data_IF_254350450586
#
_entry.id   IF_254350450586
#
_cell.length_a   1.000
_cell.length_b   1.000
_cell.length_c   1.000
_cell.angle_alpha   90.00
_cell.angle_beta   90.00
_cell.angle_gamma   90.00
#
_symmetry.space_group_name_H-M   'P 1'
#
loop_
_entity.id
_entity.type
_entity.pdbx_description
1 polymer ?
#
# COMPACT_ATOMS: atom_id res chain seq x y z
N UNK A 1 -13.08 -59.12 -51.79
CA UNK A 1 -12.68 -59.19 -52.70
C UNK A 1 -13.38 -57.97 -53.67
N UNK A 2 -12.38 -57.05 -53.09
CA UNK A 2 -11.59 -56.19 -54.62
C UNK A 2 -12.51 -55.61 -55.45
N UNK A 3 -12.57 -53.82 -55.98
CA UNK A 3 -11.22 -52.94 -55.94
C UNK A 3 -11.36 -51.67 -55.78
N UNK A 4 -10.88 -50.74 -55.50
CA UNK A 4 -10.69 -49.59 -54.90
C UNK A 4 -10.37 -48.89 -56.41
N UNK A 5 -11.06 -47.61 -57.15
CA UNK A 5 -10.97 -46.34 -57.55
C UNK A 5 -9.82 -45.77 -57.32
N UNK A 6 -8.88 -45.72 -58.05
CA UNK A 6 -8.11 -44.47 -58.27
C UNK A 6 -7.81 -43.59 -59.68
N UNK A 7 -7.87 -42.57 -59.30
CA UNK A 7 -8.26 -41.36 -60.41
C UNK A 7 -6.96 -40.45 -59.98
N UNK A 8 -5.54 -40.21 -61.03
CA UNK A 8 -5.29 -39.28 -60.83
C UNK A 8 -5.51 -38.12 -61.56
N UNK A 9 -5.50 -37.04 -61.24
CA UNK A 9 -5.50 -36.19 -61.68
C UNK A 9 -4.67 -34.88 -61.22
N UNK A 10 -3.75 -34.64 -62.34
CA UNK A 10 -2.75 -32.67 -62.32
C UNK A 10 -2.69 -32.22 -61.50
N UNK A 11 -1.33 -31.79 -61.04
CA UNK A 11 -0.92 -30.67 -60.04
C UNK A 11 -0.56 -29.27 -61.29
N UNK A 12 -0.89 -28.66 -61.63
CA UNK A 12 0.02 -27.22 -62.15
C UNK A 12 -1.31 -25.58 -62.05
N UNK A 13 -1.01 -25.11 -61.55
CA UNK A 13 -0.70 -23.84 -60.60
C UNK A 13 -1.43 -23.19 -60.45
N UNK A 14 -1.61 -22.17 -59.01
CA UNK A 14 -1.69 -21.12 -58.62
C UNK A 14 -1.07 -20.62 -57.57
N UNK A 15 -0.01 -19.83 -57.97
CA UNK A 15 0.42 -19.33 -55.68
C UNK A 15 -0.40 -18.82 -55.45
N UNK A 16 -0.92 -18.96 -54.60
CA UNK A 16 -0.95 -18.76 -53.20
C UNK A 16 -0.13 -18.19 -52.47
N UNK A 17 0.37 -16.62 -52.30
CA UNK A 17 1.19 -15.55 -51.39
C UNK A 17 0.28 -15.88 -50.19
N UNK A 18 1.09 -16.82 -49.42
CA UNK A 18 0.38 -16.64 -48.00
C UNK A 18 1.52 -15.89 -46.84
N UNK A 19 0.53 -14.59 -47.51
CA UNK A 19 0.64 -13.49 -45.75
C UNK A 19 1.17 -14.64 -44.42
N UNK A 20 1.87 -15.18 -44.32
CA UNK A 20 2.27 -15.66 -43.01
C UNK A 20 2.13 -14.45 -42.08
N UNK A 21 1.17 -14.30 -41.44
CA UNK A 21 0.71 -12.93 -40.02
C UNK A 21 1.57 -14.67 -39.33
N UNK A 22 2.55 -14.18 -38.77
CA UNK A 22 3.29 -14.94 -37.67
C UNK A 22 2.69 -14.73 -36.77
N UNK A 23 1.54 -14.89 -36.43
CA UNK A 23 0.93 -15.33 -34.97
C UNK A 23 1.68 -15.81 -34.06
N UNK A 24 2.58 -14.82 -33.11
CA UNK A 24 3.59 -15.00 -31.91
C UNK A 24 3.16 -16.29 -31.30
N UNK A 25 4.38 -17.80 -31.63
CA UNK A 25 3.29 -18.76 -31.03
C UNK A 25 3.48 -18.75 -29.72
N UNK A 26 1.87 -18.86 -28.61
CA UNK A 26 2.67 -18.77 -27.37
C UNK A 26 3.20 -19.75 -26.58
N UNK A 27 4.10 -19.23 -25.85
CA UNK A 27 5.68 -20.23 -25.40
C UNK A 27 4.63 -20.95 -23.99
N UNK A 28 5.28 -22.47 -24.48
CA UNK A 28 4.50 -23.64 -23.55
C UNK A 28 5.24 -23.17 -22.24
N UNK A 29 4.13 -23.52 -21.31
CA UNK A 29 4.76 -23.03 -20.34
C UNK A 29 5.37 -24.68 -19.17
N UNK A 30 6.43 -24.50 -18.78
CA UNK A 30 6.83 -25.68 -17.68
C UNK A 30 7.17 -25.11 -16.14
N UNK A 31 6.12 -25.01 -15.61
CA UNK A 31 6.45 -24.73 -14.04
C UNK A 31 5.70 -24.10 -12.83
N UNK A 32 5.40 -24.45 -12.20
CA UNK A 32 4.53 -23.57 -11.22
C UNK A 32 5.29 -21.81 -11.30
N UNK A 33 3.93 -21.16 -11.70
CA UNK A 33 3.61 -19.91 -12.09
C UNK A 33 4.96 -18.60 -12.04
N UNK A 34 6.02 -18.76 -13.42
CA UNK A 34 6.98 -18.04 -13.23
C UNK A 34 6.66 -16.56 -13.75
N UNK A 35 5.31 -16.05 -13.88
CA UNK A 35 5.05 -14.87 -14.34
C UNK A 35 5.14 -13.21 -13.64
N UNK A 36 6.35 -13.42 -12.84
CA UNK A 36 6.79 -12.44 -12.23
C UNK A 36 7.83 -11.79 -12.47
N UNK A 37 8.46 -11.81 -13.49
CA UNK A 37 9.72 -11.40 -14.03
C UNK A 37 9.56 -11.33 -15.82
N UNK A 38 9.76 -9.41 -16.21
CA UNK A 38 9.68 -9.74 -17.68
C UNK A 38 11.44 -9.99 -17.56
N UNK A 39 11.54 -10.49 -18.95
CA UNK A 39 13.25 -11.24 -19.71
C UNK A 39 13.95 -10.25 -19.09
N UNK A 40 15.10 -10.39 -18.09
CA UNK A 40 16.47 -9.94 -18.00
C UNK A 40 17.31 -9.55 -19.29
N UNK A 41 16.97 -10.64 -20.08
CA UNK A 41 18.34 -10.74 -21.62
C UNK A 41 17.44 -9.38 -22.45
N UNK A 42 16.17 -8.43 -21.80
CA UNK A 42 16.19 -7.16 -22.53
C UNK A 42 17.46 -6.55 -22.32
N UNK A 43 18.03 -6.16 -21.05
CA UNK A 43 19.12 -5.47 -20.63
C UNK A 43 20.27 -5.99 -21.73
N UNK A 44 20.55 -6.97 -22.48
CA UNK A 44 21.59 -6.96 -22.86
C UNK A 44 21.59 -6.50 -24.11
N UNK A 45 20.64 -5.89 -24.80
CA UNK A 45 20.29 -4.89 -26.00
C UNK A 45 20.78 -3.23 -25.54
N UNK A 46 21.96 -2.77 -25.87
CA UNK A 46 22.23 -1.40 -25.54
C UNK A 46 21.19 -0.39 -25.48
N UNK A 47 20.42 -0.34 -26.07
CA UNK A 47 18.47 0.44 -26.36
C UNK A 47 17.68 -0.35 -26.10
N UNK A 48 16.76 -0.29 -24.82
CA UNK A 48 15.05 -0.94 -24.95
C UNK A 48 14.59 -0.20 -25.58
N UNK A 49 13.24 -0.79 -26.46
CA UNK A 49 12.14 -0.43 -27.18
C UNK A 49 11.45 -0.54 -26.22
N UNK A 50 11.52 0.94 -25.91
CA UNK A 50 10.46 0.57 -24.32
C UNK A 50 8.76 0.70 -25.07
N UNK A 51 8.53 1.10 -26.25
CA UNK A 51 7.43 1.09 -26.95
C UNK A 51 6.82 -0.20 -27.75
N UNK A 52 7.79 -1.38 -27.98
CA UNK A 52 7.51 -2.61 -28.03
C UNK A 52 6.73 -3.36 -27.01
N UNK A 53 5.74 -4.14 -26.93
CA UNK A 53 5.36 -4.49 -26.05
C UNK A 53 5.62 -6.06 -25.67
N UNK A 54 6.37 -6.46 -26.94
CA UNK A 54 6.90 -7.95 -27.30
C UNK A 54 8.22 -7.69 -26.48
N UNK A 55 8.79 -6.52 -26.28
CA UNK A 55 10.42 -6.21 -25.55
C UNK A 55 10.09 -6.00 -24.39
N UNK A 56 9.17 -4.79 -23.99
CA UNK A 56 8.92 -4.04 -22.58
C UNK A 56 7.88 -4.62 -22.64
N UNK A 57 6.79 -5.70 -22.15
CA UNK A 57 5.54 -5.48 -21.73
C UNK A 57 4.92 -5.11 -20.73
N UNK A 58 5.42 -4.37 -19.60
CA UNK A 58 5.13 -3.56 -18.28
C UNK A 58 4.41 -2.69 -19.41
N UNK A 59 3.07 -2.16 -18.87
CA UNK A 59 2.63 -0.91 -19.34
C UNK A 59 3.16 0.28 -18.91
N UNK A 60 2.78 1.45 -19.63
CA UNK A 60 3.21 2.46 -19.24
C UNK A 60 1.73 3.88 -18.89
N UNK A 61 1.01 2.95 -18.61
CA UNK A 61 0.35 4.30 -17.68
C UNK A 61 0.08 5.20 -17.30
N UNK A 62 -0.51 6.62 -17.36
CA UNK A 62 -0.74 7.75 -16.36
C UNK A 62 -1.58 6.96 -15.07
N UNK A 63 -0.65 7.34 -14.47
CA UNK A 63 -1.26 6.84 -12.73
C UNK A 63 -2.01 8.37 -12.43
N UNK A 64 -3.16 8.57 -11.94
CA UNK A 64 -3.45 9.49 -10.92
C UNK A 64 -4.40 9.07 -10.13
N UNK A 65 -5.09 10.23 -9.64
CA UNK A 65 -6.21 9.52 -8.36
C UNK A 65 -6.98 8.92 -9.11
N UNK A 66 -7.79 9.65 -10.57
CA UNK A 66 -9.09 8.91 -10.36
C UNK A 66 -8.41 7.21 -10.92
N UNK A 67 -7.63 6.58 -11.08
CA UNK A 67 -6.74 5.66 -11.82
C UNK A 67 -7.18 4.78 -10.26
N UNK A 68 -6.65 5.66 -8.78
CA UNK A 68 -6.89 4.33 -7.67
C UNK A 68 -8.27 4.60 -7.80
N UNK A 69 -9.52 5.54 -8.03
CA UNK A 69 -10.53 5.24 -7.65
C UNK A 69 -11.15 4.14 -8.42
N UNK A 70 -11.35 4.34 -10.09
CA UNK A 70 -10.91 2.97 -10.88
C UNK A 70 -11.06 1.63 -10.68
N UNK A 71 -10.14 1.77 -9.87
CA UNK A 71 -9.78 0.21 -9.33
C UNK A 71 -10.50 -0.36 -7.86
N UNK A 72 -11.03 0.60 -7.17
CA UNK A 72 -11.68 1.06 -5.87
C UNK A 72 -13.52 0.12 -6.46
N UNK A 73 -13.69 1.00 -7.24
CA UNK A 73 -15.02 1.09 -7.34
C UNK A 73 -15.11 -0.39 -8.30
N UNK A 74 -13.99 -1.25 -8.85
CA UNK A 74 -14.05 -2.39 -9.35
C UNK A 74 -14.57 -3.66 -8.57
N UNK A 75 -14.66 -3.34 -7.21
CA UNK A 75 -14.32 -4.51 -5.92
C UNK A 75 -16.25 -4.36 -5.24
N UNK A 76 -17.28 -3.47 -6.07
CA UNK A 76 -18.58 -3.68 -5.57
C UNK A 76 -18.61 -2.88 -4.38
N UNK A 77 -18.34 -1.62 -4.12
CA UNK A 77 -17.89 -0.88 -2.61
C UNK A 77 -19.53 -0.57 -2.68
N UNK A 78 -20.83 -1.11 -2.97
CA UNK A 78 -21.95 -0.95 -2.40
C UNK A 78 -22.30 -2.47 -1.74
N UNK A 79 -22.05 -3.49 -2.50
CA UNK A 79 -21.59 -4.36 -1.12
C UNK A 79 -21.02 -4.87 -0.43
N UNK A 80 -19.97 -4.13 -0.50
CA UNK A 80 -19.16 -3.63 0.62
C UNK A 80 -19.56 -2.75 2.12
N UNK A 81 -19.91 -2.13 1.14
CA UNK A 81 -20.98 -1.15 2.25
C UNK A 81 -22.35 -1.74 3.21
N UNK A 82 -22.69 -1.98 2.49
CA UNK A 82 -23.90 -2.85 2.93
C UNK A 82 -23.86 -4.13 3.79
N UNK A 83 -22.62 -4.47 4.22
CA UNK A 83 -22.12 -5.46 5.25
C UNK A 83 -20.76 -5.24 5.59
N UNK A 84 -21.09 -4.24 6.71
CA UNK A 84 -20.56 -3.53 7.41
C UNK A 84 -19.30 -4.51 8.23
N UNK A 85 -19.81 -5.70 9.04
CA UNK A 85 -19.42 -6.75 9.76
C UNK A 85 -18.35 -7.54 9.01
N UNK A 86 -17.10 -7.59 9.04
CA UNK A 86 -16.29 -8.42 8.82
C UNK A 86 -15.07 -9.05 9.67
N UNK A 87 -15.49 -8.91 10.60
CA UNK A 87 -14.98 -9.18 12.40
C UNK A 87 -13.53 -8.56 12.18
N UNK A 88 -12.03 -9.09 12.42
CA UNK A 88 -10.78 -8.35 12.65
C UNK A 88 -10.28 -7.47 11.63
N UNK A 89 -11.07 -8.27 9.67
CA UNK A 89 -10.36 -7.76 8.80
C UNK A 89 -10.61 -6.12 8.60
N UNK A 90 -12.24 -5.86 9.16
CA UNK A 90 -12.88 -4.84 8.71
C UNK A 90 -11.97 -3.14 8.67
N UNK A 91 -11.58 -2.97 9.49
CA UNK A 91 -10.56 -2.03 9.18
C UNK A 91 -9.94 -1.58 8.16
N UNK A 92 -9.03 -2.47 7.53
CA UNK A 92 -8.51 -2.67 6.58
C UNK A 92 -9.22 -2.73 5.03
N UNK A 93 -10.24 -4.12 5.03
CA UNK A 93 -11.40 -3.84 4.55
C UNK A 93 -12.05 -2.86 4.12
N UNK A 94 -12.58 -1.98 4.94
CA UNK A 94 -13.14 -0.98 4.66
C UNK A 94 -12.77 0.93 4.19
N UNK A 95 -11.35 0.91 4.35
CA UNK A 95 -10.28 1.73 3.50
C UNK A 95 -11.31 2.36 2.26
N UNK A 96 -11.98 1.42 1.32
CA UNK A 96 -12.72 1.76 -0.44
C UNK A 96 -13.98 2.37 -0.10
N UNK A 97 -14.31 1.92 0.94
CA UNK A 97 -15.90 3.23 1.46
C UNK A 97 -15.16 4.02 1.98
N UNK A 98 -14.65 4.09 2.92
CA UNK A 98 -14.08 5.56 3.44
C UNK A 98 -13.31 6.13 2.28
N UNK A 99 -12.77 5.61 1.28
CA UNK A 99 -12.32 6.53 0.10
C UNK A 99 -13.51 6.83 -0.42
N UNK A 100 -14.73 6.30 -1.09
CA UNK A 100 -15.90 6.40 -1.40
C UNK A 100 -16.74 7.47 -0.80
N UNK A 101 -16.88 7.56 0.58
CA UNK A 101 -17.29 8.75 1.25
C UNK A 101 -16.64 9.99 1.10
N UNK A 102 -15.25 10.23 1.26
CA UNK A 102 -14.29 11.65 1.08
C UNK A 102 -14.50 11.67 -0.38
N UNK A 103 -14.98 10.83 -1.46
CA UNK A 103 -15.00 11.49 -3.07
C UNK A 103 -16.29 11.98 -3.22
N UNK A 104 -17.32 11.47 -2.80
CA UNK A 104 -18.61 11.95 -2.95
C UNK A 104 -19.38 12.74 -1.91
N UNK A 105 -18.66 12.73 -0.85
CA UNK A 105 -19.47 13.40 0.37
C UNK A 105 -20.93 12.70 0.93
N UNK A 106 -21.18 11.73 0.47
CA UNK A 106 -22.48 10.92 0.34
C UNK A 106 -22.84 10.87 1.96
N UNK A 107 -23.59 11.05 2.51
CA UNK A 107 -23.34 10.21 3.95
C UNK A 107 -24.13 8.77 4.03
N UNK A 108 -24.50 7.92 3.06
CA UNK A 108 -24.33 6.67 3.28
C UNK A 108 -23.47 5.68 3.63
N UNK A 109 -22.20 6.38 2.76
CA UNK A 109 -20.58 5.73 3.54
C UNK A 109 -19.99 5.49 4.22
N UNK A 110 -20.40 7.53 4.85
CA UNK A 110 -19.79 7.55 6.16
C UNK A 110 -20.97 6.63 7.58
N UNK A 111 -22.07 6.68 7.38
CA UNK A 111 -22.88 5.77 7.84
C UNK A 111 -22.14 4.25 8.02
N UNK A 112 -22.24 3.51 7.07
CA UNK A 112 -21.39 2.46 6.62
C UNK A 112 -20.11 2.36 7.58
N UNK A 113 -19.40 3.61 7.31
CA UNK A 113 -17.62 3.42 8.15
C UNK A 113 -17.81 3.66 9.87
N UNK A 114 -19.11 4.27 9.50
CA UNK A 114 -19.22 4.26 11.89
C UNK A 114 -20.05 2.57 12.13
N UNK A 115 -20.94 2.05 11.55
CA UNK A 115 -21.31 1.16 11.45
C UNK A 115 -19.93 0.01 11.76
N UNK A 116 -19.48 -0.38 10.32
CA UNK A 116 -18.33 -1.23 10.41
C UNK A 116 -17.62 -0.56 11.80
N UNK A 117 -16.91 0.56 12.46
CA UNK A 117 -16.19 0.92 13.16
C UNK A 117 -16.57 0.00 14.89
N UNK A 118 -18.02 0.29 15.00
CA UNK A 118 -18.50 -0.55 15.97
C UNK A 118 -18.76 -1.55 15.83
N UNK A 119 -18.83 -2.26 14.74
CA UNK A 119 -18.66 -3.72 14.61
C UNK A 119 -17.37 -4.04 14.90
N UNK A 120 -16.21 -3.42 14.43
CA UNK A 120 -14.76 -3.87 14.54
C UNK A 120 -14.47 -3.80 15.68
N UNK A 121 -14.87 -2.44 16.90
CA UNK A 121 -14.64 -2.81 18.17
C UNK A 121 -15.59 -3.88 18.71
N UNK A 122 -16.81 -4.71 18.49
CA UNK A 122 -17.08 -6.15 18.93
C UNK A 122 -16.40 -6.99 18.48
N UNK A 123 -15.54 -7.05 17.52
CA UNK A 123 -14.57 -7.76 17.18
C UNK A 123 -13.58 -7.82 18.25
N UNK A 124 -12.80 -6.59 18.39
CA UNK A 124 -11.59 -6.17 19.12
C UNK A 124 -11.58 -7.14 20.64
N UNK A 125 -12.77 -6.62 21.18
CA UNK A 125 -13.96 -7.60 22.30
C UNK A 125 -13.55 -8.70 22.29
N UNK A 126 -14.05 -9.12 21.33
CA UNK A 126 -14.13 -11.09 21.18
C UNK A 126 -12.82 -11.43 21.10
N UNK A 127 -11.88 -10.68 20.81
CA UNK A 127 -10.59 -11.35 20.37
C UNK A 127 -9.69 -11.31 21.55
N UNK A 128 -10.25 -10.28 22.50
CA UNK A 128 -9.36 -10.20 23.78
C UNK A 128 -10.09 -11.16 24.89
N UNK A 129 -10.89 -11.41 24.62
CA UNK A 129 -12.01 -12.68 25.48
C UNK A 129 -11.56 -14.23 24.91
N UNK A 130 -10.92 -14.02 24.12
CA UNK A 130 -10.47 -15.21 23.24
C UNK A 130 -8.76 -15.83 23.82
N UNK A 131 -8.15 -14.74 23.43
CA UNK A 131 -6.85 -14.56 23.36
C UNK A 131 -6.05 -13.41 24.02
N UNK A 132 -6.41 -12.88 25.43
CA UNK A 132 -6.17 -12.10 26.47
C UNK A 132 -5.90 -10.35 25.89
N UNK A 133 -5.62 -10.25 24.60
CA UNK A 133 -4.88 -9.39 23.57
C UNK A 133 -4.92 -9.30 22.46
N UNK A 134 -4.87 -8.06 21.70
CA UNK A 134 -5.12 -7.44 20.56
C UNK A 134 -3.46 -7.15 20.37
N UNK A 135 -3.28 -8.14 18.88
CA UNK A 135 -1.54 -8.14 18.45
C UNK A 135 -1.81 -7.72 17.20
N UNK A 136 -2.42 -6.62 16.58
CA UNK A 136 -2.52 -5.97 15.18
C UNK A 136 -2.01 -4.39 15.71
N UNK A 137 -0.98 -4.22 15.66
CA UNK A 137 0.14 -2.92 16.07
C UNK A 137 -0.35 -2.21 14.60
N UNK A 138 0.11 -2.53 13.73
CA UNK A 138 0.44 -1.46 12.54
C UNK A 138 -1.08 -0.82 11.67
N UNK A 139 -1.69 -1.43 11.53
CA UNK A 139 -2.82 -1.15 10.43
C UNK A 139 -4.09 -0.27 11.60
N UNK A 140 -4.55 -0.85 12.60
CA UNK A 140 -5.21 -0.16 13.56
C UNK A 140 -4.45 1.15 13.82
N UNK A 141 -3.10 1.39 14.28
CA UNK A 141 -2.59 2.66 14.82
C UNK A 141 -3.03 3.66 13.42
N UNK A 142 -2.36 3.00 12.36
CA UNK A 142 -2.74 4.37 11.42
C UNK A 142 -4.08 4.38 10.62
N UNK A 143 -5.39 3.66 10.81
CA UNK A 143 -6.15 3.63 10.16
C UNK A 143 -7.16 4.17 11.46
N UNK A 144 -7.35 4.39 12.64
CA UNK A 144 -8.10 4.99 13.52
C UNK A 144 -8.23 6.80 13.31
N UNK A 145 -6.76 7.16 13.49
CA UNK A 145 -6.93 8.21 13.10
C UNK A 145 -6.96 8.60 11.55
N UNK A 146 -7.07 8.44 10.47
CA UNK A 146 -7.64 8.61 9.37
C UNK A 146 -9.18 8.12 9.14
N UNK A 147 -9.90 7.51 9.81
CA UNK A 147 -11.05 7.38 9.85
C UNK A 147 -11.84 8.37 10.64
N UNK A 148 -11.38 8.72 11.90
CA UNK A 148 -11.85 10.03 12.91
C UNK A 148 -11.56 11.30 12.41
N UNK A 149 -10.55 11.51 11.80
CA UNK A 149 -10.02 12.49 10.68
C UNK A 149 -11.55 12.89 9.78
N UNK A 150 -11.39 12.01 8.83
CA UNK A 150 -13.08 12.42 7.19
C UNK A 150 -14.23 12.40 7.97
N UNK A 151 -14.15 11.27 9.21
CA UNK A 151 -15.53 11.76 9.73
C UNK A 151 -15.77 12.28 10.32
N UNK A 152 -14.96 13.65 11.04
CA UNK A 152 -14.95 14.79 11.94
C UNK A 152 -15.13 15.98 10.58
N UNK A 153 -14.00 15.89 9.36
CA UNK A 153 -14.24 16.61 8.54
C UNK A 153 -15.33 17.35 8.14
N UNK A 154 -16.07 15.71 7.67
CA UNK A 154 -18.03 15.25 7.16
C UNK A 154 -18.95 15.86 8.42
N UNK A 155 -18.68 16.00 9.43
CA UNK A 155 -19.68 16.48 10.70
C UNK A 155 -19.99 15.60 10.77
N UNK A 156 -20.11 13.82 10.57
CA UNK A 156 -20.25 12.68 10.59
C UNK A 156 -20.03 12.37 12.77
N UNK A 157 -18.95 12.62 13.08
CA UNK A 157 -18.93 12.55 14.58
C UNK A 157 -17.99 13.91 14.96
N UNK A 158 -17.95 14.21 16.24
CA UNK A 158 -17.25 14.88 17.29
C UNK A 158 -16.10 14.32 17.64
N UNK A 159 -15.02 15.22 18.17
CA UNK A 159 -14.06 14.95 18.95
C UNK A 159 -14.14 14.36 19.95
N UNK A 160 -15.33 14.51 20.54
CA UNK A 160 -15.38 13.31 22.06
C UNK A 160 -16.91 12.30 21.75
N UNK A 161 -17.13 11.44 20.67
CA UNK A 161 -17.96 11.17 20.32
C UNK A 161 -17.13 9.73 21.09
N UNK A 162 -18.71 9.17 22.27
CA UNK A 162 -18.17 8.35 23.43
C UNK A 162 -18.00 7.09 22.82
N UNK A 163 -18.56 6.42 21.64
CA UNK A 163 -18.21 4.94 21.66
C UNK A 163 -16.96 5.09 20.30
N UNK A 164 -16.28 6.20 19.78
CA UNK A 164 -15.21 6.26 19.06
C UNK A 164 -13.91 6.33 19.91
N UNK A 165 -14.76 7.27 20.74
CA UNK A 165 -13.19 7.34 22.15
C UNK A 165 -13.33 5.83 22.69
N UNK A 166 -14.43 4.96 23.55
CA UNK A 166 -14.19 3.87 23.65
C UNK A 166 -13.47 2.91 23.20
N UNK A 167 -13.66 3.02 21.78
CA UNK A 167 -12.90 1.87 20.84
C UNK A 167 -11.34 1.91 20.67
N UNK A 168 -11.19 3.36 20.48
CA UNK A 168 -9.56 3.69 20.32
C UNK A 168 -9.21 3.66 22.00
N UNK A 169 -9.56 3.43 22.73
CA UNK A 169 -8.75 3.66 24.51
C UNK A 169 -9.04 2.18 24.76
N UNK A 170 -9.89 0.96 23.97
CA UNK A 170 -10.25 0.09 24.43
C UNK A 170 -8.90 -0.97 23.87
N UNK A 171 -8.60 -0.31 22.20
CA UNK A 171 -7.21 -1.03 21.47
C UNK A 171 -5.79 -0.81 22.40
N UNK A 172 -5.79 0.79 22.86
CA UNK A 172 -4.60 1.20 22.92
C UNK A 172 -4.47 0.39 24.45
N UNK A 173 -5.64 0.14 25.55
CA UNK A 173 -5.14 -1.25 26.39
C UNK A 173 -4.98 -2.40 26.83
N UNK A 174 -5.63 -2.72 25.27
CA UNK A 174 -5.29 -4.32 25.15
C UNK A 174 -4.34 -4.59 23.89
N UNK A 175 -3.53 -3.77 23.23
CA UNK A 175 -2.85 -3.19 22.55
C UNK A 175 -1.31 -4.44 23.44
N UNK A 176 -0.95 -5.81 22.93
CA UNK A 176 0.03 -6.44 23.76
C UNK A 176 0.63 -7.69 23.01
N UNK A 177 1.17 -8.56 23.04
CA UNK A 177 1.70 -9.59 22.10
C UNK A 177 1.81 -10.78 23.63
N UNK A 178 1.51 -12.05 22.79
CA UNK A 178 2.30 -13.07 23.31
C UNK A 178 1.39 -13.94 24.50
N UNK A 179 0.49 -13.29 25.17
CA UNK A 179 -0.17 -13.38 26.35
C UNK A 179 0.33 -13.43 27.52
N UNK A 180 1.38 -12.23 27.65
CA UNK A 180 2.53 -12.20 28.57
C UNK A 180 1.83 -10.96 29.19
N UNK A 181 2.42 -10.50 30.47
CA UNK A 181 2.53 -9.07 31.05
C UNK A 181 2.84 -8.37 30.22
N UNK A 182 1.90 -6.83 30.17
CA UNK A 182 2.08 -5.57 29.22
C UNK A 182 3.87 -5.54 29.34
N UNK A 183 4.36 -5.45 28.45
CA UNK A 183 5.84 -4.61 27.96
C UNK A 183 5.31 -3.63 27.29
N UNK A 184 5.99 -2.58 27.20
CA UNK A 184 6.25 -1.42 26.62
C UNK A 184 7.20 -1.55 25.88
N UNK A 185 7.53 -2.04 24.40
CA UNK A 185 8.55 -1.89 23.28
C UNK A 185 9.23 -0.81 23.30
N UNK A 186 10.73 -0.21 23.15
CA UNK A 186 11.25 0.50 22.80
C UNK A 186 12.31 0.40 21.27
N UNK A 187 12.58 1.39 20.89
CA UNK A 187 13.37 1.53 19.80
C UNK A 187 12.27 1.84 18.50
N UNK A 188 12.94 2.03 17.39
CA UNK A 188 12.19 2.23 15.98
C UNK A 188 11.99 1.02 15.16
N UNK A 189 11.05 -0.13 15.67
CA UNK A 189 10.63 -1.52 15.30
C UNK A 189 9.24 -0.89 14.99
N UNK A 190 8.72 -2.10 14.69
CA UNK A 190 7.44 -2.55 13.62
C UNK A 190 6.26 -2.48 15.04
N UNK A 191 6.86 -2.79 16.53
CA UNK A 191 5.92 -3.33 16.79
C UNK A 191 5.70 -1.58 18.17
N UNK A 192 7.04 -1.16 18.45
CA UNK A 192 7.26 -0.13 19.36
C UNK A 192 6.40 0.99 18.68
N UNK A 193 6.62 1.71 17.53
CA UNK A 193 6.63 2.85 16.41
C UNK A 193 4.72 3.13 16.71
N UNK A 194 3.78 2.28 16.09
CA UNK A 194 2.58 1.71 15.99
C UNK A 194 2.43 2.29 17.37
N UNK A 195 2.99 1.28 18.43
CA UNK A 195 2.10 1.16 19.91
C UNK A 195 2.48 2.37 20.58
N UNK A 196 3.57 3.13 20.39
CA UNK A 196 3.64 4.32 21.34
C UNK A 196 2.87 5.52 20.59
N UNK A 197 3.03 5.50 19.51
CA UNK A 197 2.75 6.62 18.86
C UNK A 197 1.29 6.80 18.76
N UNK A 198 0.72 5.89 18.65
CA UNK A 198 -1.00 5.92 19.06
C UNK A 198 -1.54 5.91 20.12
N UNK A 199 -0.76 5.77 21.42
CA UNK A 199 -1.24 5.89 22.55
C UNK A 199 -0.94 7.16 22.97
N UNK A 200 0.13 8.05 22.00
CA UNK A 200 0.62 9.38 22.41
C UNK A 200 -0.62 10.06 21.58
N UNK A 201 -1.38 9.85 20.43
CA UNK A 201 -1.99 10.12 19.87
C UNK A 201 -3.58 10.24 20.77
N UNK A 202 -3.74 8.97 21.14
CA UNK A 202 -4.96 8.66 22.03
C UNK A 202 -4.51 10.09 23.23
N UNK A 203 -3.49 10.04 24.03
CA UNK A 203 -3.59 11.02 25.07
C UNK A 203 -3.36 12.29 24.59
N UNK A 204 -3.51 12.99 23.42
CA UNK A 204 -3.72 14.26 22.98
C UNK A 204 -5.11 14.07 22.80
N UNK A 205 -5.74 13.27 21.78
CA UNK A 205 -7.25 13.43 22.00
C UNK A 205 -8.08 13.57 23.15
N UNK A 206 -7.40 12.94 24.36
CA UNK A 206 -8.33 12.15 25.39
C UNK A 206 -7.37 12.64 26.68
N UNK A 207 -6.89 14.22 26.85
CA UNK A 207 -6.11 14.29 28.18
C UNK A 207 -6.68 13.74 29.63
N UNK A 208 -8.12 13.83 29.68
CA UNK A 208 -8.32 13.34 30.95
C UNK A 208 -8.56 11.92 31.36
N UNK A 209 -7.90 10.86 30.37
CA UNK A 209 -8.43 9.93 31.13
C UNK A 209 -6.41 9.40 31.83
N UNK A 210 -7.07 8.75 32.61
CA UNK A 210 -6.06 8.21 33.82
C UNK A 210 -4.65 7.81 33.00
N UNK A 211 -4.56 7.40 32.17
CA UNK A 211 -3.08 6.78 30.96
C UNK A 211 -2.63 8.10 30.41
N UNK A 212 -3.11 9.34 30.32
CA UNK A 212 -2.47 10.39 29.35
C UNK A 212 -1.39 10.91 29.82
N UNK A 213 -1.08 11.05 30.76
CA UNK A 213 0.61 11.06 31.17
C UNK A 213 1.61 10.28 30.71
N UNK A 214 0.87 8.82 31.11
CA UNK A 214 2.07 7.71 30.78
C UNK A 214 1.90 7.44 29.67
N UNK A 215 1.02 7.51 28.78
CA UNK A 215 1.15 7.58 27.15
C UNK A 215 1.57 8.40 26.36
N UNK A 216 2.18 9.26 26.91
CA UNK A 216 2.16 10.55 26.18
C UNK A 216 3.51 10.66 26.50
N UNK A 217 4.45 10.31 27.79
CA UNK A 217 5.53 9.65 27.89
C UNK A 217 5.91 9.23 26.93
N UNK A 218 5.43 7.88 27.24
CA UNK A 218 6.14 6.26 26.48
C UNK A 218 5.86 6.92 25.07
N UNK A 219 5.06 7.08 24.30
CA UNK A 219 4.72 7.24 22.86
C UNK A 219 5.96 8.55 22.33
N UNK A 220 5.92 9.37 23.43
CA UNK A 220 7.23 10.68 23.07
C UNK A 220 8.59 9.92 23.29
N UNK A 221 9.05 9.20 24.21
CA UNK A 221 10.22 8.36 24.01
C UNK A 221 10.09 7.38 22.91
N UNK A 222 9.25 6.67 22.39
CA UNK A 222 9.52 5.77 21.28
C UNK A 222 9.80 6.69 20.32
N UNK A 223 8.90 7.51 19.99
CA UNK A 223 9.14 8.66 18.41
C UNK A 223 10.79 8.74 18.60
N UNK A 224 11.25 9.74 19.88
CA UNK A 224 12.44 10.35 20.55
C UNK A 224 13.50 8.86 20.18
N UNK A 225 12.70 7.73 20.24
CA UNK A 225 14.09 6.92 20.14
C UNK A 225 14.71 6.90 18.54
N UNK A 226 13.18 6.72 17.34
CA UNK A 226 13.52 6.29 16.41
C UNK A 226 13.60 8.01 15.84
N UNK A 227 13.42 9.34 16.30
CA UNK A 227 13.64 10.47 15.51
C UNK A 227 14.72 10.50 15.83
N UNK A 228 15.79 10.45 16.98
CA UNK A 228 16.91 10.63 17.05
C UNK A 228 18.00 10.32 15.90
N UNK A 229 17.75 8.94 15.02
CA UNK A 229 18.51 7.78 14.23
C UNK A 229 17.98 8.59 13.26
N UNK A 230 16.50 8.08 13.02
CA UNK A 230 15.99 8.52 11.15
C UNK A 230 16.19 7.22 10.50
N UNK A 231 16.51 6.09 10.85
CA UNK A 231 16.87 5.31 10.27
C UNK A 231 15.94 3.86 10.56
N UNK A 232 15.99 2.90 9.93
CA UNK A 232 15.37 1.55 10.68
C UNK A 232 16.12 0.27 10.64
N UNK A 233 16.13 0.00 12.07
CA UNK A 233 17.20 -1.22 12.15
C UNK A 233 17.36 -2.42 11.22
N UNK A 234 16.21 -2.44 11.08
CA UNK A 234 15.97 -3.70 10.37
C UNK A 234 15.70 -3.68 8.75
N UNK A 235 17.15 -4.30 8.58
CA UNK A 235 17.63 -4.25 7.16
C UNK A 235 16.66 -5.37 6.40
N UNK A 236 15.55 -4.96 5.73
CA UNK A 236 14.76 -5.91 4.72
C UNK A 236 14.00 -5.07 4.27
N UNK A 237 12.96 -5.72 3.38
CA UNK A 237 11.76 -5.23 2.79
C UNK A 237 10.44 -5.27 3.01
N UNK A 238 10.29 -6.14 4.19
CA UNK A 238 8.67 -6.35 4.84
C UNK A 238 9.16 -5.75 6.08
N UNK A 239 9.68 -6.11 7.06
CA UNK A 239 9.17 -5.13 8.50
C UNK A 239 10.07 -3.88 8.56
N UNK A 240 10.50 -3.56 7.59
CA UNK A 240 11.12 -2.33 7.51
C UNK A 240 10.10 -0.85 7.61
N UNK A 241 9.13 -1.64 6.84
CA UNK A 241 7.76 -0.48 6.71
C UNK A 241 6.85 -0.44 7.77
N UNK A 242 6.66 -0.94 8.80
CA UNK A 242 6.22 -0.83 9.84
C UNK A 242 6.50 0.09 11.40
N UNK A 243 7.73 -0.09 11.07
CA UNK A 243 8.58 1.70 11.65
C UNK A 243 7.98 2.97 10.99
N UNK A 244 7.66 3.26 9.62
CA UNK A 244 7.42 4.25 9.27
C UNK A 244 6.00 4.45 8.89
N UNK A 245 5.20 3.95 9.28
CA UNK A 245 3.71 3.82 8.91
C UNK A 245 3.53 5.29 9.64
N UNK A 246 3.90 5.38 10.91
CA UNK A 246 3.45 6.33 11.71
C UNK A 246 3.82 7.63 11.15
N UNK A 247 5.10 7.70 11.32
CA UNK A 247 5.65 8.99 10.71
C UNK A 247 4.95 9.38 9.13
N UNK A 248 5.27 8.43 8.31
CA UNK A 248 4.69 8.76 7.13
C UNK A 248 3.15 9.25 7.12
N UNK A 249 2.16 8.52 7.83
CA UNK A 249 0.98 8.48 7.32
C UNK A 249 0.44 9.51 8.80
N UNK A 250 1.15 9.78 9.77
CA UNK A 250 0.86 10.58 11.04
C UNK A 250 1.64 11.75 11.43
N UNK A 251 2.40 11.83 11.01
CA UNK A 251 3.87 12.60 11.47
C UNK A 251 3.62 14.16 12.16
N UNK A 252 3.04 14.26 10.90
CA UNK A 252 2.83 15.80 10.77
C UNK A 252 1.49 15.98 11.47
N UNK A 253 0.32 15.19 11.74
CA UNK A 253 -0.09 15.02 12.70
C UNK A 253 -0.13 15.29 14.24
N UNK A 254 1.28 14.55 14.37
CA UNK A 254 1.85 14.23 16.04
C UNK A 254 2.35 15.67 16.08
N UNK A 255 3.42 16.08 15.24
CA UNK A 255 4.29 17.17 15.47
C UNK A 255 3.29 18.30 15.15
N UNK A 256 2.81 18.72 14.45
CA UNK A 256 1.83 19.41 14.32
C UNK A 256 2.33 20.76 12.93
N UNK A 257 3.86 20.04 12.34
CA UNK A 257 4.28 20.45 11.18
C UNK A 257 4.44 19.61 10.38
N UNK A 258 5.26 19.86 9.16
CA UNK A 258 5.98 18.75 8.03
C UNK A 258 6.89 18.30 8.47
N UNK A 259 7.65 18.80 9.77
CA UNK A 259 8.94 18.10 9.37
C UNK A 259 9.50 17.09 9.18
N UNK A 260 8.46 15.98 9.51
CA UNK A 260 8.92 14.53 8.97
C UNK A 260 9.32 14.68 7.73
N UNK A 261 8.76 15.38 6.66
CA UNK A 261 8.75 15.42 5.18
C UNK A 261 9.69 16.16 4.42
N UNK A 262 10.43 17.44 5.78
CA UNK A 262 11.28 18.40 5.15
C UNK A 262 13.04 18.28 5.88
N UNK A 263 12.73 16.78 6.76
CA UNK A 263 14.72 17.02 7.53
C UNK A 263 15.01 16.40 6.76
N UNK A 264 16.41 16.80 6.23
CA UNK A 264 17.63 15.87 5.56
C UNK A 264 17.78 14.67 5.97
N UNK A 265 17.76 13.77 7.45
CA UNK A 265 17.84 12.59 7.30
C UNK A 265 17.04 11.72 7.16
N UNK A 266 15.75 12.30 7.72
CA UNK A 266 14.22 11.66 6.84
C UNK A 266 14.11 11.67 5.14
N UNK A 267 15.22 12.09 4.32
CA UNK A 267 14.43 12.29 3.21
C UNK A 267 16.01 11.21 2.87
N UNK A 268 16.92 10.84 3.15
CA UNK A 268 17.29 9.56 2.91
C UNK A 268 16.86 8.58 3.21
N UNK A 269 16.15 8.29 3.97
CA UNK A 269 15.35 6.87 4.67
C UNK A 269 14.21 7.31 2.91
N UNK A 270 13.71 8.71 2.97
CA UNK A 270 12.43 8.11 1.44
C UNK A 270 13.36 7.95 0.14
N UNK A 271 14.58 8.32 -0.04
CA UNK A 271 15.67 8.26 -1.36
C UNK A 271 15.73 6.50 -1.37
N UNK A 272 15.79 5.82 -0.14
CA UNK A 272 16.09 4.55 0.22
C UNK A 272 14.63 3.62 -0.51
N UNK A 273 13.48 4.04 -0.24
CA UNK A 273 12.49 3.77 0.04
C UNK A 273 12.27 3.58 -1.99
N UNK A 274 12.71 4.82 -2.22
CA UNK A 274 12.64 4.97 -3.93
C UNK A 274 13.50 4.02 -4.28
N UNK A 275 15.15 3.91 -4.40
CA UNK A 275 15.75 3.38 -4.81
C UNK A 275 16.03 1.78 -4.54
N UNK A 276 15.23 1.25 -3.52
CA UNK A 276 14.84 -0.26 -3.38
C UNK A 276 13.92 -0.65 -4.90
N UNK A 277 13.51 0.39 -6.17
CA UNK A 277 12.32 -0.11 -7.07
C UNK A 277 13.57 -0.24 -8.28
N UNK A 278 13.15 -0.90 -9.27
CA UNK A 278 13.85 -1.36 -9.87
C UNK A 278 13.29 -0.38 -11.12
N UNK A 279 14.19 -0.01 -11.78
CA UNK A 279 13.30 0.96 -13.20
C UNK A 279 12.58 0.42 -13.91
N UNK A 280 12.12 -0.61 -13.66
CA UNK A 280 10.79 -1.47 -14.51
C UNK A 280 9.43 -1.31 -13.48
N UNK A 281 9.96 -1.16 -11.97
CA UNK A 281 8.64 -0.94 -11.20
C UNK A 281 8.74 -2.25 -10.44
N UNK A 282 9.68 -2.82 -10.42
CA UNK A 282 9.55 -4.03 -9.80
C UNK A 282 10.32 -4.00 -8.05
N UNK A 283 9.73 -4.66 -7.48
CA UNK A 283 10.49 -4.43 -6.07
C UNK A 283 11.08 -5.69 -5.14
N UNK A 284 12.56 -6.05 -5.48
CA UNK A 284 13.07 -6.81 -5.13
C UNK A 284 12.98 -6.87 -3.67
N UNK A 285 12.80 -8.54 -3.16
CA UNK A 285 12.97 -8.63 -2.13
C UNK A 285 14.32 -8.77 -1.20
N UNK A 286 14.80 -8.20 -0.31
CA UNK A 286 15.71 -9.13 0.81
C UNK A 286 15.35 -9.40 2.21
N UNK A 287 16.30 -9.73 2.81
CA UNK A 287 15.83 -9.89 4.25
C UNK A 287 14.48 -10.33 4.86
N UNK A 288 13.48 -10.70 5.87
CA UNK A 288 12.66 -11.12 6.28
C UNK A 288 11.67 -10.09 5.32
N UNK A 289 10.99 -10.93 4.07
CA UNK A 289 10.05 -10.26 3.29
C UNK A 289 8.67 -11.61 2.96
N UNK A 290 7.36 -10.69 2.01
CA UNK A 290 6.13 -11.85 1.80
C UNK A 290 6.45 -12.51 0.29
N UNK A 291 7.95 -11.96 -0.40
CA UNK A 291 8.28 -12.81 -1.69
C UNK A 291 8.57 -11.61 -2.40
N UNK A 292 8.55 -12.35 -3.68
CA UNK A 292 8.96 -11.02 -5.03
C UNK A 292 7.95 -9.74 -4.85
N UNK A 293 7.78 -8.56 -4.99
CA UNK A 293 7.35 -7.63 -5.36
C UNK A 293 5.84 -7.78 -4.08
N UNK A 294 6.12 -8.35 -3.04
CA UNK A 294 4.89 -8.40 -1.48
C UNK A 294 4.95 -6.83 -1.07
N UNK A 295 6.23 -5.80 -1.34
CA UNK A 295 6.05 -5.09 -0.68
C UNK A 295 5.65 -3.36 -1.77
N UNK A 296 5.50 -3.48 -3.26
CA UNK A 296 4.94 -2.84 -3.56
C UNK A 296 3.88 -2.02 -3.56
N UNK A 297 3.02 -2.43 -3.26
CA UNK A 297 1.51 -1.47 -3.19
C UNK A 297 1.70 -0.57 -1.85
N UNK A 298 2.38 -1.23 -0.68
CA UNK A 298 2.80 -0.02 0.34
C UNK A 298 3.57 0.95 0.19
N UNK A 299 4.96 0.46 -1.02
CA UNK A 299 5.61 1.78 -1.48
C UNK A 299 4.55 2.75 -2.25
N UNK A 300 3.84 2.35 -3.38
CA UNK A 300 3.17 3.50 -3.65
C UNK A 300 2.18 4.00 -3.17
N UNK A 301 1.47 3.64 -1.72
CA UNK A 301 1.06 4.68 -0.88
C UNK A 301 1.54 5.48 -0.20
N UNK A 302 2.88 5.17 -0.21
CA UNK A 302 3.90 5.94 1.06
C UNK A 302 4.72 7.03 -0.34
N UNK A 303 5.35 7.01 -1.27
CA UNK A 303 4.99 7.35 -2.77
C UNK A 303 4.85 8.44 -3.03
N UNK A 304 3.13 8.19 -3.28
CA UNK A 304 2.28 9.11 -3.61
C UNK A 304 2.07 10.17 -1.98
N UNK A 305 2.28 9.62 -0.89
CA UNK A 305 2.54 10.63 0.24
C UNK A 305 3.68 11.84 0.23
N UNK A 306 4.12 10.58 -0.14
CA UNK A 306 5.74 11.83 0.00
C UNK A 306 5.84 12.59 -0.66
N UNK A 307 5.49 12.72 -2.24
CA UNK A 307 5.34 12.98 -3.56
C UNK A 307 4.57 14.50 -2.74
N UNK A 308 3.39 14.37 -2.44
CA UNK A 308 2.27 14.92 -2.10
C UNK A 308 2.95 16.46 -0.78
N UNK A 309 3.82 15.57 -0.04
CA UNK A 309 4.09 16.54 0.85
C UNK A 309 6.03 17.28 0.48
N UNK A 310 6.49 16.66 -0.48
CA UNK A 310 7.81 17.24 -0.60
C UNK A 310 7.43 18.22 -1.78
N UNK A 311 6.81 18.15 -2.66
CA UNK A 311 6.33 18.49 -4.07
C UNK A 311 7.49 17.80 -5.00
N UNK A 312 7.95 16.60 -4.80
CA UNK A 312 9.09 15.92 -5.59
C UNK A 312 8.34 15.17 -6.47
N UNK A 313 8.44 15.24 -7.52
CA UNK A 313 7.78 14.05 -8.53
C UNK A 313 8.66 13.03 -9.37
N UNK A 314 9.62 13.17 -8.03
CA UNK A 314 10.29 11.22 -8.58
C UNK A 314 9.28 10.37 -7.38
N UNK A 315 9.67 10.97 -6.74
CA UNK A 315 8.52 9.88 -5.69
C UNK A 315 7.38 9.17 -6.30
N UNK A 316 6.68 10.31 -7.34
CA UNK A 316 5.43 10.14 -7.82
C UNK A 316 5.79 9.56 -8.91
N UNK A 317 7.04 9.92 -10.12
CA UNK A 317 6.98 8.89 -10.49
C UNK A 317 7.75 7.21 -11.06
N UNK A 318 8.02 6.61 -9.53
CA UNK A 318 8.56 5.95 -9.25
C UNK A 318 7.67 4.84 -8.65
N UNK A 319 6.16 5.89 -7.92
CA UNK A 319 4.61 4.99 -7.43
C UNK A 319 4.45 4.91 -8.93
N UNK A 320 3.74 5.51 -10.15
CA UNK A 320 4.10 5.27 -11.32
C UNK A 320 4.46 4.05 -12.14
N UNK A 321 5.74 3.63 -11.82
CA UNK A 321 6.41 2.06 -12.19
C UNK A 321 5.74 1.34 -11.27
N UNK A 322 5.79 1.02 -10.08
CA UNK A 322 5.42 0.34 -9.21
C UNK A 322 3.93 -0.26 -9.71
N UNK A 323 2.93 0.66 -9.86
CA UNK A 323 1.72 0.33 -10.44
C UNK A 323 1.74 -0.18 -11.90
N UNK A 324 2.07 0.13 -12.48
CA UNK A 324 2.48 -0.35 -14.04
C UNK A 324 2.81 -1.45 -13.81
N UNK A 325 4.18 -2.27 -12.63
CA UNK A 325 4.47 -3.25 -12.74
C UNK A 325 3.31 -4.15 -12.25
N UNK A 326 2.86 -3.96 -11.33
CA UNK A 326 1.51 -4.55 -10.62
C UNK A 326 0.54 -5.08 -11.82
N UNK A 327 0.00 -3.85 -11.96
CA UNK A 327 -0.53 -3.62 -13.71
C UNK A 327 -0.25 -5.28 -14.00
N UNK A 328 1.06 -5.35 -14.92
CA UNK A 328 2.06 -6.17 -15.89
C UNK A 328 1.49 -7.35 -15.04
N UNK A 329 2.03 -7.76 -13.69
CA UNK A 329 1.74 -8.80 -12.75
C UNK A 329 0.36 -9.83 -12.83
N UNK A 330 -0.22 -9.02 -12.75
CA UNK A 330 -2.03 -9.73 -12.58
C UNK A 330 -2.64 -9.70 -13.70
N UNK A 331 -2.08 -9.25 -14.68
CA UNK A 331 -2.86 -9.95 -16.30
C UNK A 331 -4.31 -9.42 -16.79
N UNK A 332 -4.33 -7.77 -15.15
CA UNK A 332 -5.93 -7.25 -15.28
C UNK A 332 -6.61 -7.87 -14.31
N UNK A 333 -6.52 -8.71 -13.25
CA UNK A 333 -7.09 -8.61 -11.78
C UNK A 333 -6.38 -8.18 -10.61
N UNK A 334 -7.13 -8.24 -9.77
CA UNK A 334 -6.75 -7.64 -8.48
C UNK A 334 -5.31 -7.30 -7.73
N UNK A 335 -4.98 -5.95 -9.06
CA UNK A 335 -3.58 -5.94 -8.96
C UNK A 335 -2.69 -5.26 -7.92
N UNK A 336 -3.61 -4.45 -6.98
CA UNK A 336 -3.30 -3.66 -6.33
C UNK A 336 -3.95 -3.84 -4.66
N UNK A 337 -3.63 -4.03 -3.66
CA UNK A 337 -3.83 -4.12 -2.05
C UNK A 337 -4.98 -2.99 -1.90
N UNK A 338 -6.13 -3.16 -1.80
CA UNK A 338 -7.51 -2.09 -1.77
C UNK A 338 -7.36 -0.93 -0.53
N UNK A 339 -6.86 -1.52 0.51
CA UNK A 339 -5.90 -0.59 1.68
C UNK A 339 -4.69 0.14 0.69
N UNK A 340 -3.89 -0.12 -0.06
CA UNK A 340 -2.87 1.01 -0.31
C UNK A 340 -3.55 1.68 -1.40
N UNK A 341 -4.39 0.87 -2.41
CA UNK A 341 -4.82 1.90 -3.40
C UNK A 341 -5.78 2.67 -2.83
N UNK A 342 -6.45 2.44 -1.70
CA UNK A 342 -7.18 3.75 -0.70
C UNK A 342 -6.25 4.76 -0.80
N UNK A 343 -5.17 4.55 0.08
CA UNK A 343 -4.08 5.10 0.77
C UNK A 343 -3.81 6.44 0.05
N UNK A 344 -3.24 5.49 -1.20
CA UNK A 344 -2.97 6.67 -2.50
C UNK A 344 -3.85 7.38 -3.09
N UNK A 345 -5.39 6.51 -3.42
CA UNK A 345 -6.29 7.83 -3.60
C UNK A 345 -6.04 8.77 -2.63
N UNK A 346 -6.38 8.58 -1.31
CA UNK A 346 -5.76 9.66 -0.08
C UNK A 346 -5.11 10.99 -0.33
N UNK A 347 -3.67 10.22 -0.71
CA UNK A 347 -2.88 11.15 -0.74
C UNK A 347 -2.27 11.36 -1.82
N UNK A 348 -2.39 11.09 -3.47
CA UNK A 348 -2.01 11.65 -4.70
C UNK A 348 -2.25 13.05 -4.47
N UNK A 349 -1.47 13.78 -5.12
CA UNK A 349 -1.49 15.10 -5.16
C UNK A 349 -1.57 14.92 -7.23
N UNK A 350 -2.06 15.20 -7.32
CA UNK A 350 -2.57 15.59 -9.24
C UNK A 350 -1.92 16.46 -9.88
N UNK A 351 -1.76 17.41 -8.82
CA UNK A 351 -0.85 19.00 -9.58
C UNK A 351 0.88 18.59 -9.63
N UNK A 352 1.20 17.54 -8.90
CA UNK A 352 2.92 17.23 -8.87
C UNK A 352 2.99 16.19 -9.59
N UNK A 353 3.46 16.95 -11.15
CA UNK A 353 3.99 16.22 -12.30
C UNK A 353 5.06 15.51 -11.96
N UNK A 354 4.72 13.68 -12.32
CA UNK A 354 5.89 12.61 -12.57
C UNK A 354 7.19 13.19 -13.24
N UNK A 355 8.43 12.93 -11.85
CA UNK A 355 9.74 12.97 -13.04
C UNK A 355 10.41 12.15 -12.80
N UNK A 356 11.04 11.51 -14.34
CA UNK A 356 12.24 11.05 -14.07
C UNK A 356 13.50 11.23 -14.01
N UNK A 357 14.45 10.83 -13.26
CA UNK A 357 15.08 10.73 -12.21
C UNK A 357 16.34 10.99 -13.66
N UNK A 358 17.03 12.18 -13.61
CA UNK A 358 17.90 12.25 -14.52
C UNK A 358 19.37 11.37 -14.58
N UNK A 359 19.26 10.68 -16.19
CA UNK A 359 20.06 10.23 -16.55
C UNK A 359 22.09 10.46 -15.25
N UNK A 360 22.29 9.32 -14.86
CA UNK A 360 23.63 9.23 -14.52
C UNK A 360 23.48 9.86 -12.86
N UNK A 361 22.01 9.94 -12.35
CA UNK A 361 22.13 10.82 -10.64
C UNK A 361 22.22 9.19 -9.95
N UNK A 362 22.31 9.55 -8.83
CA UNK A 362 22.68 7.95 -8.03
C UNK A 362 21.59 7.12 -8.01
N UNK A 363 20.27 7.65 -8.77
CA UNK A 363 18.84 6.70 -9.47
C UNK A 363 19.38 5.93 -10.54
N UNK A 364 19.90 6.23 -11.30
CA UNK A 364 20.49 5.78 -12.78
C UNK A 364 21.71 5.45 -12.84
N UNK A 365 22.64 5.45 -12.03
CA UNK A 365 24.04 4.92 -11.91
C UNK A 365 23.66 3.24 -11.87
N UNK A 366 24.58 2.48 -12.56
CA UNK A 366 25.26 1.03 -12.38
C UNK A 366 26.07 0.98 -11.89
N UNK A 367 26.13 0.84 -10.52
CA UNK A 367 27.61 0.80 -9.87
C UNK A 367 28.56 -0.77 -10.40
#
# INVERSE_FOLDING_TARGET
MRIAHSITACILGLLEVAITLTVAQEPERIGAPTQFFVDSERYRFANADMSNPAFYPVPNETITRDTYMQYLESMDLKALASDPDRGESSLVAFMPVLVKYVESGEKRWADACVEMLKQYHTALKKRVEEDTWIWDFEWPAVLFPLYRQYLMEGNIIEANTPWFKDLVLYYCRNLHVWAEEPIEWRGGCHRSMPEGTVKWLASTWYPDIPEAKHWARYGQLVFSDFWKVKDVPQNDTGYMMGPLLMPLFHGDRLLGDDRVYTDPEMQQVFTRIMMEVSSDGAMNPYGPNGGYNSTAHFRVSVLERIAAKTGDGRYRYVAHKLVNYLLYQARNDDYLSSLHASLAYLFADDSIAPVEPEPHSIYTLRH
#
